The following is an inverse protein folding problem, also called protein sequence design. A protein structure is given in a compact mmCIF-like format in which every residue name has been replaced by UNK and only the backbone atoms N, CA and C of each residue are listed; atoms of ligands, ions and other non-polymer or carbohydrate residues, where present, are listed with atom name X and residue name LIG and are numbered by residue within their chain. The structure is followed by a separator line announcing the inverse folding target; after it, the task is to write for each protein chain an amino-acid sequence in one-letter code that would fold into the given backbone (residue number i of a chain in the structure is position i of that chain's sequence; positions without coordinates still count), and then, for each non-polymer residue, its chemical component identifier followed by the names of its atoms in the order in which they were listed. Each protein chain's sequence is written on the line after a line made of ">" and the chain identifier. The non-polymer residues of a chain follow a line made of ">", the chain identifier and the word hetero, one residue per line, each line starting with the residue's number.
data_IF_061996691804
#
_entry.id   IF_061996691804
#
_cell.length_a   1.000
_cell.length_b   1.000
_cell.length_c   1.000
_cell.angle_alpha   90.00
_cell.angle_beta   90.00
_cell.angle_gamma   90.00
#
_symmetry.space_group_name_H-M   'P 1'
#
loop_
_entity.id
_entity.type
_entity.pdbx_description
1 polymer ?
#
# COMPACT_ATOMS: atom_id res chain seq x y z
N UNK A 1 2.18 25.76 -35.09
CA UNK A 1 3.55 24.67 -33.91
C UNK A 1 2.74 25.47 -32.34
N UNK A 2 1.97 24.10 -32.35
CA UNK A 2 1.86 23.94 -30.87
C UNK A 2 2.69 22.40 -30.02
N UNK A 3 3.62 22.67 -29.43
CA UNK A 3 4.36 21.24 -28.86
C UNK A 3 3.31 21.43 -27.91
N UNK A 4 2.87 19.82 -27.78
CA UNK A 4 1.86 19.19 -26.92
C UNK A 4 3.03 18.82 -26.16
N UNK A 5 3.59 19.18 -25.06
CA UNK A 5 5.12 18.64 -24.64
C UNK A 5 4.78 17.21 -23.71
N UNK A 6 4.77 16.30 -23.62
CA UNK A 6 5.18 15.18 -23.08
C UNK A 6 4.15 14.62 -21.90
N UNK A 7 2.87 14.45 -22.32
CA UNK A 7 1.96 13.68 -21.42
C UNK A 7 2.83 12.90 -21.17
N UNK A 8 3.10 12.75 -19.36
CA UNK A 8 3.75 11.91 -18.72
C UNK A 8 3.22 10.41 -18.82
N UNK A 9 3.41 9.99 -19.49
CA UNK A 9 2.36 8.09 -19.00
C UNK A 9 3.25 7.79 -18.38
N UNK A 10 2.29 7.60 -16.86
CA UNK A 10 1.87 6.67 -16.17
C UNK A 10 1.16 5.64 -16.74
N UNK A 11 1.77 4.44 -16.56
CA UNK A 11 1.42 3.27 -16.96
C UNK A 11 1.02 2.31 -16.29
N UNK A 12 -0.19 2.08 -15.94
CA UNK A 12 -0.82 1.17 -15.23
C UNK A 12 -0.37 -0.03 -15.21
N UNK A 13 0.16 -0.97 -14.41
CA UNK A 13 0.38 -2.39 -14.63
C UNK A 13 -0.70 -3.70 -13.73
N UNK A 14 -1.54 -3.18 -12.92
CA UNK A 14 -2.32 -4.23 -12.71
C UNK A 14 -2.89 -3.74 -11.11
N UNK A 15 -3.62 -4.47 -10.55
CA UNK A 15 -4.04 -4.15 -9.23
C UNK A 15 -4.12 -6.04 -8.88
N UNK A 16 -3.97 -5.90 -7.40
CA UNK A 16 -3.69 -7.01 -6.49
C UNK A 16 -4.58 -6.61 -5.16
N UNK A 17 -5.49 -7.58 -5.16
CA UNK A 17 -6.43 -8.10 -4.12
C UNK A 17 -6.79 -8.91 -3.36
N UNK A 18 -7.19 -9.15 -2.14
CA UNK A 18 -6.98 -10.07 -1.66
C UNK A 18 -7.00 -10.10 -0.19
N UNK A 19 -6.69 -10.63 0.76
CA UNK A 19 -6.70 -10.89 2.40
C UNK A 19 -5.29 -11.14 2.91
N UNK A 20 -4.56 -10.12 3.71
CA UNK A 20 -3.25 -10.44 4.70
C UNK A 20 -3.65 -9.99 6.00
N UNK A 21 -2.21 -9.87 6.33
CA UNK A 21 -2.01 -9.51 7.98
C UNK A 21 -1.17 -7.86 7.74
N UNK A 22 -1.30 -7.44 9.10
CA UNK A 22 -0.90 -6.30 9.27
C UNK A 22 0.24 -6.41 10.49
N UNK A 23 1.51 -6.01 10.16
CA UNK A 23 2.44 -5.84 11.22
C UNK A 23 3.32 -4.47 11.20
N UNK A 24 3.61 -4.54 12.23
CA UNK A 24 4.61 -3.03 12.99
C UNK A 24 6.08 -3.44 13.77
N UNK A 25 6.98 -2.69 13.66
CA UNK A 25 8.51 -2.75 14.44
C UNK A 25 8.70 -3.60 13.68
N UNK A 26 10.12 -3.46 14.17
CA UNK A 26 11.25 -4.37 13.84
C UNK A 26 11.23 -6.57 14.19
N UNK A 27 10.29 -6.54 15.02
CA UNK A 27 10.10 -7.23 15.76
C UNK A 27 8.95 -8.14 15.27
N UNK A 28 7.91 -7.38 13.90
CA UNK A 28 7.01 -7.80 13.42
C UNK A 28 5.70 -8.28 14.36
N UNK A 29 5.80 -7.49 15.08
CA UNK A 29 4.02 -7.52 15.92
C UNK A 29 3.22 -7.43 15.57
N UNK A 30 2.25 -8.53 14.94
CA UNK A 30 1.04 -8.57 14.41
C UNK A 30 -0.10 -7.89 14.98
N UNK A 31 -0.65 -6.94 13.74
CA UNK A 31 -2.10 -6.24 14.42
C UNK A 31 -3.25 -7.38 14.05
N UNK A 32 -3.21 -7.90 13.03
CA UNK A 32 -4.41 -8.08 12.96
C UNK A 32 -4.52 -8.38 11.06
N UNK A 33 -5.91 -9.38 10.56
CA UNK A 33 -5.77 -9.25 9.46
C UNK A 33 -6.87 -8.47 8.73
N UNK A 34 -6.32 -7.95 7.63
CA UNK A 34 -6.60 -6.89 6.68
C UNK A 34 -7.37 -7.03 5.31
N UNK A 35 -8.36 -6.63 4.34
CA UNK A 35 -8.47 -6.87 3.23
C UNK A 35 -7.65 -5.73 2.34
N UNK A 36 -7.17 -6.12 1.72
CA UNK A 36 -6.10 -4.76 0.63
C UNK A 36 -6.89 -4.86 -0.47
N UNK A 37 -6.59 -3.99 -1.43
CA UNK A 37 -6.61 -3.49 -2.84
C UNK A 37 -4.84 -2.22 -2.83
N UNK A 38 -4.60 -2.99 -3.90
CA UNK A 38 -3.27 -2.46 -4.52
C UNK A 38 -2.97 -2.20 -6.07
N UNK A 39 -3.02 -0.73 -6.09
CA UNK A 39 -2.54 -0.87 -7.76
C UNK A 39 -1.37 -0.68 -7.83
N UNK A 40 -0.58 -0.94 -9.06
CA UNK A 40 0.67 -0.82 -9.50
C UNK A 40 0.87 -0.07 -10.70
N UNK A 41 1.83 1.07 -10.76
CA UNK A 41 1.96 2.10 -11.48
C UNK A 41 3.56 1.91 -12.14
N UNK A 42 3.57 2.54 -13.14
CA UNK A 42 5.33 2.75 -13.66
C UNK A 42 5.34 4.12 -14.18
N UNK A 43 6.05 4.92 -14.00
CA UNK A 43 6.46 6.16 -14.73
C UNK A 43 7.88 6.26 -14.56
N UNK A 44 8.32 6.51 -16.03
CA UNK A 44 9.67 6.71 -16.70
C UNK A 44 10.63 5.69 -16.03
N UNK A 45 10.45 4.64 -15.72
CA UNK A 45 11.59 3.85 -14.68
C UNK A 45 11.18 3.77 -13.41
N UNK A 46 10.55 4.22 -12.81
CA UNK A 46 9.80 4.34 -11.65
C UNK A 46 8.71 3.60 -11.19
N UNK A 47 9.05 2.57 -10.26
CA UNK A 47 7.74 1.93 -9.51
C UNK A 47 7.25 2.56 -8.90
N UNK A 48 5.55 2.69 -8.66
CA UNK A 48 4.89 3.34 -7.54
C UNK A 48 3.85 2.04 -7.20
N UNK A 49 3.45 2.16 -6.02
CA UNK A 49 2.04 1.06 -5.95
C UNK A 49 1.85 2.06 -4.99
N UNK A 50 0.13 2.42 -4.98
CA UNK A 50 -0.94 2.41 -4.05
C UNK A 50 -2.05 1.98 -3.71
N UNK A 51 -2.68 1.97 -3.00
CA UNK A 51 -3.53 0.88 -2.78
C UNK A 51 -4.78 1.54 -1.08
N UNK A 52 -5.18 0.67 -0.84
CA UNK A 52 -6.47 0.73 0.30
C UNK A 52 -6.55 -0.65 0.92
N UNK A 53 -6.66 -0.69 2.46
CA UNK A 53 -6.67 -1.24 3.28
C UNK A 53 -7.80 -1.23 4.30
N UNK A 54 -8.65 -1.94 4.52
CA UNK A 54 -9.94 -2.29 5.55
C UNK A 54 -9.85 -3.54 6.20
N UNK A 55 -9.91 -2.66 7.46
CA UNK A 55 -10.07 -3.39 8.98
C UNK A 55 -10.41 -2.73 9.91
N UNK A 56 -10.40 -3.35 10.96
CA UNK A 56 -10.51 -2.88 12.49
C UNK A 56 -9.59 -1.52 12.89
N UNK A 57 -10.79 -0.47 13.24
CA UNK A 57 -10.26 1.05 13.02
C UNK A 57 -9.19 1.18 14.19
N UNK A 58 -9.06 0.33 15.08
CA UNK A 58 -8.31 0.49 16.05
C UNK A 58 -6.71 0.11 15.52
N UNK A 59 -7.14 -0.93 14.95
CA UNK A 59 -5.54 -1.74 14.33
C UNK A 59 -5.01 -0.69 13.15
N UNK A 60 -5.79 -0.12 12.67
CA UNK A 60 -5.51 0.92 11.23
C UNK A 60 -4.59 2.33 11.76
N UNK A 61 -5.71 2.41 13.22
CA UNK A 61 -4.86 3.93 13.81
C UNK A 61 -3.11 3.30 14.48
N UNK A 62 -2.88 2.51 15.18
CA UNK A 62 -1.66 1.84 15.68
C UNK A 62 -1.14 1.37 14.22
N UNK A 63 -1.33 0.95 13.39
CA UNK A 63 -0.20 0.71 12.61
C UNK A 63 -0.49 2.30 11.67
N UNK A 64 -0.86 3.71 11.84
CA UNK A 64 -0.67 4.65 11.22
C UNK A 64 0.44 5.13 12.14
N UNK A 65 0.03 5.50 13.44
CA UNK A 65 1.10 5.61 14.62
C UNK A 65 2.62 5.35 14.30
N UNK A 66 2.71 3.81 13.94
CA UNK A 66 3.82 3.39 14.05
C UNK A 66 4.90 3.90 13.09
N UNK A 67 4.14 4.70 11.75
CA UNK A 67 4.51 5.34 10.75
C UNK A 67 5.03 4.04 9.58
N UNK A 68 5.09 3.01 9.73
CA UNK A 68 5.63 2.00 8.73
C UNK A 68 5.26 0.96 9.11
N UNK A 69 4.43 -0.24 8.42
CA UNK A 69 3.95 -1.38 8.60
C UNK A 69 4.49 -2.27 7.45
N UNK A 70 4.33 -3.56 7.77
CA UNK A 70 4.57 -4.92 6.95
C UNK A 70 2.98 -5.47 6.38
N UNK A 71 2.35 -5.24 5.42
CA UNK A 71 1.64 -5.86 4.86
C UNK A 71 1.86 -7.24 4.31
N UNK A 72 1.57 -8.44 5.30
CA UNK A 72 1.83 -9.86 4.59
C UNK A 72 0.36 -10.20 3.23
N UNK A 73 0.80 -10.39 1.73
CA UNK A 73 -0.09 -10.40 0.96
C UNK A 73 -0.51 -11.89 1.18
N UNK A 74 -1.72 -12.44 0.62
CA UNK A 74 -1.91 -13.60 0.33
C UNK A 74 -1.05 -14.47 -0.92
N UNK A 75 -0.20 -15.11 -0.54
CA UNK A 75 0.86 -15.80 -1.68
C UNK A 75 2.14 -15.55 -1.07
N UNK A 76 2.01 -15.16 0.33
CA UNK A 76 3.61 -15.10 1.04
C UNK A 76 4.73 -14.54 0.70
N UNK A 77 4.06 -13.16 -0.16
CA UNK A 77 5.07 -12.08 -0.33
C UNK A 77 4.81 -11.05 1.01
N UNK A 78 5.47 -10.19 1.19
CA UNK A 78 5.21 -9.15 2.42
C UNK A 78 5.85 -7.89 1.47
N UNK A 79 5.00 -6.76 1.75
CA UNK A 79 5.15 -5.33 1.44
C UNK A 79 5.14 -4.36 2.67
N UNK A 80 6.39 -3.32 2.91
CA UNK A 80 6.67 -2.53 3.41
C UNK A 80 5.69 -1.14 2.83
N UNK A 81 4.25 -0.30 3.54
CA UNK A 81 3.30 0.37 3.69
C UNK A 81 3.72 1.23 4.73
N UNK A 82 3.17 2.37 4.00
CA UNK A 82 2.82 3.55 5.02
C UNK A 82 1.56 3.92 4.77
N UNK A 83 0.61 4.04 5.84
CA UNK A 83 -0.77 4.16 6.04
C UNK A 83 -1.35 6.01 5.83
N UNK A 84 -1.59 6.35 5.25
CA UNK A 84 -2.50 7.64 4.77
C UNK A 84 -3.24 7.34 5.55
N UNK A 85 -3.51 8.98 6.95
CA UNK A 85 -4.46 9.40 7.83
C UNK A 85 -5.87 8.55 7.85
N UNK A 86 -6.00 7.57 9.06
CA UNK A 86 -7.14 6.54 9.09
C UNK A 86 -7.55 7.08 9.86
N UNK A 87 -8.92 8.65 9.12
CA UNK A 87 -9.72 9.22 10.20
C UNK A 87 -11.12 8.48 10.33
N UNK A 88 -10.07 7.65 11.48
CA UNK A 88 -11.88 6.55 12.43
C UNK A 88 -12.25 5.86 11.80
N UNK A 89 -12.08 5.81 10.02
CA UNK A 89 -12.49 5.06 8.98
C UNK A 89 -11.94 3.35 8.91
N UNK A 90 -12.97 2.47 9.17
CA UNK A 90 -12.45 1.01 8.77
C UNK A 90 -11.44 0.94 7.44
N UNK A 91 -11.11 1.71 6.75
CA UNK A 91 -10.64 1.81 5.50
C UNK A 91 -9.40 2.81 5.61
N UNK A 92 -8.41 2.58 5.15
CA UNK A 92 -7.25 3.37 5.18
C UNK A 92 -6.19 3.88 3.81
N UNK A 93 -6.03 4.34 3.00
CA UNK A 93 -4.88 4.33 1.78
C UNK A 93 -3.55 4.28 2.20
N UNK A 94 -2.99 3.76 1.35
CA UNK A 94 -1.34 3.32 1.31
C UNK A 94 -0.74 3.76 0.48
N UNK A 95 0.33 3.70 0.82
CA UNK A 95 1.56 3.69 -0.05
C UNK A 95 2.44 2.76 0.43
N UNK A 96 2.78 1.69 -1.04
CA UNK A 96 3.90 0.79 -0.79
C UNK A 96 5.11 1.39 -0.87
N UNK A 97 6.06 0.95 -0.07
CA UNK A 97 7.05 2.08 0.55
C UNK A 97 8.42 1.31 -0.84
N UNK A 98 8.54 -0.40 -0.80
CA UNK A 98 9.63 -0.82 -2.06
C UNK A 98 8.56 -1.73 -3.14
N UNK A 99 9.77 -1.84 -3.62
CA UNK A 99 9.56 -2.02 -5.02
C UNK A 99 8.52 -3.89 -4.86
N UNK A 100 6.97 -3.95 -5.61
CA UNK A 100 6.33 -4.53 -5.68
C UNK A 100 7.38 -5.51 -6.39
N UNK A 101 7.77 -6.98 -5.81
CA UNK A 101 8.34 -7.90 -6.80
C UNK A 101 7.37 -8.53 -7.79
N UNK A 102 7.14 -7.86 -8.64
CA UNK A 102 6.36 -8.05 -10.05
C UNK A 102 6.74 -9.69 -10.81
#
# INVERSE_FOLDING_TARGET
>A
MTTFGKRQLLKHLGTIRGSGSLSIGADGRSLGSVAYEIDSFVDRMMYSANGQIEGDTGLLAEAFAAGTATLALDGGRSVAVVLADPEGSPTAEIVVRDQLPL
#
